data_IF_229800912856
#
_entry.id   IF_229800912856
#
_cell.length_a   1.000
_cell.length_b   1.000
_cell.length_c   1.000
_cell.angle_alpha   90.00
_cell.angle_beta   90.00
_cell.angle_gamma   90.00
#
_symmetry.space_group_name_H-M   'P 1'
#
loop_
_entity.id
_entity.type
_entity.pdbx_description
1 polymer ?
#
# COMPACT_ATOMS: atom_id res chain seq x y z
N UNK A 1 22.74 -37.56 35.46
CA UNK A 1 21.91 -38.32 33.99
C UNK A 1 20.87 -36.99 33.80
N UNK A 2 19.57 -37.04 34.70
CA UNK A 2 18.39 -35.95 35.09
C UNK A 2 18.96 -34.71 34.66
N UNK A 3 19.45 -33.78 35.32
CA UNK A 3 20.07 -32.56 34.88
C UNK A 3 20.38 -32.15 33.54
N UNK A 4 21.54 -33.41 33.14
CA UNK A 4 22.11 -33.30 31.71
C UNK A 4 20.98 -33.30 30.74
N UNK A 5 20.09 -34.20 31.04
CA UNK A 5 18.83 -34.60 30.12
C UNK A 5 17.85 -33.37 29.64
N UNK A 6 17.59 -32.37 30.56
CA UNK A 6 17.00 -31.12 31.06
C UNK A 6 17.19 -30.17 30.06
N UNK A 7 18.53 -30.19 30.20
CA UNK A 7 19.68 -29.05 29.67
C UNK A 7 19.46 -29.41 28.53
N UNK A 8 19.62 -30.70 27.56
CA UNK A 8 19.54 -30.72 26.37
C UNK A 8 18.38 -30.15 25.56
N UNK A 9 17.22 -30.65 26.56
CA UNK A 9 15.63 -30.63 25.94
C UNK A 9 15.53 -29.06 26.00
N UNK A 10 15.85 -27.99 26.61
CA UNK A 10 15.95 -26.96 27.07
C UNK A 10 16.68 -26.18 25.32
N UNK A 11 17.91 -26.76 25.30
CA UNK A 11 18.75 -26.23 23.94
C UNK A 11 17.41 -26.63 23.04
N UNK A 12 16.95 -28.04 22.46
CA UNK A 12 16.64 -28.34 21.50
C UNK A 12 15.20 -27.03 21.77
N UNK A 13 14.26 -27.26 22.40
CA UNK A 13 13.11 -25.85 21.97
C UNK A 13 14.07 -24.59 21.83
N UNK A 14 14.65 -24.24 22.68
CA UNK A 14 15.52 -22.65 21.79
C UNK A 14 15.92 -22.86 20.37
N UNK A 15 16.84 -23.87 20.26
CA UNK A 15 16.94 -24.27 18.69
C UNK A 15 15.85 -23.97 17.81
N UNK A 16 14.45 -24.88 17.79
CA UNK A 16 13.10 -25.25 17.08
C UNK A 16 12.32 -23.91 16.91
N UNK A 17 12.85 -22.54 18.14
CA UNK A 17 11.52 -21.80 18.67
C UNK A 17 12.29 -20.57 17.71
N UNK A 18 13.84 -20.15 17.53
CA UNK A 18 14.71 -20.15 17.01
C UNK A 18 14.63 -19.82 15.00
N UNK A 19 14.67 -21.60 14.91
CA UNK A 19 14.57 -21.18 13.73
C UNK A 19 13.02 -21.50 12.95
N UNK A 20 12.02 -21.41 13.52
CA UNK A 20 10.76 -20.75 13.40
C UNK A 20 10.41 -19.31 12.96
N UNK A 21 11.35 -18.59 13.85
CA UNK A 21 11.03 -16.96 13.82
C UNK A 21 11.26 -16.25 12.57
N UNK A 22 12.90 -17.01 11.85
CA UNK A 22 13.11 -16.28 11.05
C UNK A 22 11.99 -17.37 9.66
N UNK A 23 11.31 -18.00 9.52
CA UNK A 23 10.90 -18.18 8.66
C UNK A 23 9.09 -17.15 8.63
N UNK A 24 8.59 -16.50 10.26
CA UNK A 24 8.50 -15.17 9.52
C UNK A 24 8.19 -14.36 8.34
N UNK A 25 8.43 -14.29 7.49
CA UNK A 25 8.14 -13.92 5.65
C UNK A 25 6.62 -13.31 6.55
N UNK A 26 6.71 -12.26 6.98
CA UNK A 26 5.77 -11.41 6.46
C UNK A 26 5.00 -10.74 5.07
N UNK A 27 4.74 -12.12 4.70
CA UNK A 27 3.84 -12.02 3.80
C UNK A 27 2.75 -11.09 3.73
N UNK A 28 3.23 -9.31 3.43
CA UNK A 28 2.01 -8.83 3.03
C UNK A 28 1.48 -9.15 1.75
N UNK A 29 0.19 -9.56 2.41
CA UNK A 29 -0.49 -10.31 1.21
C UNK A 29 -0.83 -9.22 0.12
N UNK A 30 0.07 -9.34 -1.11
CA UNK A 30 -0.01 -9.00 -1.95
C UNK A 30 -1.49 -8.66 -2.70
N UNK A 31 -1.86 -9.25 -2.91
CA UNK A 31 -3.89 -9.35 -3.01
C UNK A 31 -4.80 -8.58 -2.00
N UNK A 32 -4.54 -8.50 -0.79
CA UNK A 32 -4.86 -8.06 0.66
C UNK A 32 -4.40 -5.68 -0.31
N UNK A 33 -3.23 -5.53 -0.05
CA UNK A 33 -2.86 -4.41 -0.44
C UNK A 33 -3.56 -4.17 -2.14
N UNK A 34 -3.61 -4.84 -2.77
CA UNK A 34 -4.64 -4.46 -4.23
C UNK A 34 -6.18 -4.03 -3.90
N UNK A 35 -6.41 -5.15 -3.04
CA UNK A 35 -8.36 -4.68 -2.69
C UNK A 35 -7.76 -3.02 -2.27
N UNK A 36 -7.09 -2.94 -1.01
CA UNK A 36 -7.10 -1.52 -0.13
C UNK A 36 -6.49 -0.65 -0.99
N UNK A 37 -5.49 -0.29 -2.31
CA UNK A 37 -5.50 0.58 -3.32
C UNK A 37 -6.90 0.90 -4.48
N UNK A 38 -7.40 -0.79 -4.61
CA UNK A 38 -8.51 -0.67 -5.64
C UNK A 38 -9.47 -0.09 -5.05
N UNK A 39 -9.92 -0.08 -3.63
CA UNK A 39 -10.74 0.52 -2.77
C UNK A 39 -10.73 2.26 -2.92
N UNK A 40 -9.50 2.71 -2.91
CA UNK A 40 -9.01 4.58 -2.41
C UNK A 40 -9.04 4.66 -4.11
N UNK A 41 -9.25 3.86 -4.92
CA UNK A 41 -8.42 4.31 -6.53
C UNK A 41 -9.30 5.26 -7.20
N UNK A 42 -10.63 5.69 -6.68
CA UNK A 42 -11.66 6.54 -7.08
C UNK A 42 -12.13 7.82 -6.01
N UNK A 43 -11.20 7.54 -4.43
CA UNK A 43 -11.46 8.87 -3.87
C UNK A 43 -10.01 9.95 -4.14
N UNK A 44 -9.40 9.83 -5.36
CA UNK A 44 -8.33 10.85 -5.89
C UNK A 44 -9.00 12.04 -5.76
N UNK A 45 -9.37 13.49 -4.98
CA UNK A 45 -9.33 14.61 -5.24
C UNK A 45 -9.06 15.00 -6.84
N UNK A 46 -9.88 15.14 -8.21
CA UNK A 46 -9.64 15.19 -8.94
C UNK A 46 -10.05 16.48 -8.73
N UNK A 47 -9.15 17.43 -8.50
CA UNK A 47 -9.21 18.97 -8.37
C UNK A 47 -8.92 19.23 -9.37
N UNK A 48 -9.92 19.68 -10.40
CA UNK A 48 -9.28 20.87 -11.52
C UNK A 48 -10.06 21.61 -11.68
N UNK A 49 -8.98 22.86 -11.98
CA UNK A 49 -9.48 23.97 -11.76
C UNK A 49 -9.62 24.81 -13.63
N UNK A 50 -10.28 25.83 -13.61
CA UNK A 50 -10.81 26.03 -15.23
C UNK A 50 -10.93 27.61 -15.18
N UNK A 51 -9.73 27.82 -16.13
CA UNK A 51 -9.93 29.64 -16.02
C UNK A 51 -9.66 30.24 -17.37
N UNK A 52 -10.73 31.24 -17.23
CA UNK A 52 -10.77 32.20 -18.37
C UNK A 52 -12.02 31.28 -19.70
N UNK A 53 -11.75 31.93 -20.84
CA UNK A 53 -12.64 31.88 -22.09
C UNK A 53 -11.83 31.30 -22.59
N UNK A 54 -11.68 29.85 -23.58
CA UNK A 54 -10.78 29.79 -24.58
C UNK A 54 -11.17 28.68 -25.48
N UNK A 55 -10.41 27.71 -25.80
CA UNK A 55 -10.72 26.67 -26.80
C UNK A 55 -10.47 25.22 -25.95
N UNK A 56 -9.93 25.00 -24.70
CA UNK A 56 -9.71 23.99 -23.61
C UNK A 56 -11.04 23.40 -23.00
N UNK A 57 -11.39 22.02 -23.36
CA UNK A 57 -12.11 21.54 -22.54
C UNK A 57 -11.81 21.34 -20.86
N UNK A 58 -12.84 21.77 -20.58
CA UNK A 58 -12.41 21.71 -18.65
C UNK A 58 -13.62 20.62 -18.40
N UNK A 59 -12.88 19.45 -17.86
CA UNK A 59 -13.11 18.34 -17.43
C UNK A 59 -14.61 18.25 -16.39
N UNK A 60 -14.85 19.32 -15.57
CA UNK A 60 -15.58 19.55 -14.62
C UNK A 60 -16.76 20.11 -15.13
N UNK A 61 -16.55 21.27 -15.56
CA UNK A 61 -18.33 22.09 -16.25
C UNK A 61 -17.90 22.15 -17.53
N UNK A 62 -17.40 20.85 -18.66
CA UNK A 62 -17.63 20.99 -19.84
C UNK A 62 -17.87 22.58 -20.78
N UNK A 63 -17.03 22.85 -20.17
CA UNK A 63 -17.28 24.24 -20.95
C UNK A 63 -15.76 24.75 -21.82
N UNK A 64 -15.65 25.71 -22.51
CA UNK A 64 -14.20 25.67 -23.39
C UNK A 64 -13.72 26.96 -22.75
N UNK A 65 -12.19 26.82 -21.76
CA UNK A 65 -11.69 27.47 -20.67
C UNK A 65 -10.18 27.97 -21.50
N UNK A 66 -9.28 28.79 -21.01
CA UNK A 66 -8.37 29.22 -21.60
C UNK A 66 -7.18 28.48 -20.64
N UNK A 67 -7.13 27.79 -19.60
CA UNK A 67 -6.23 26.97 -18.94
C UNK A 67 -7.06 25.97 -18.07
N UNK A 68 -6.76 24.54 -17.69
CA UNK A 68 -7.05 23.89 -16.70
C UNK A 68 -5.84 23.58 -15.80
N UNK A 69 -5.63 23.67 -14.45
CA UNK A 69 -4.63 23.17 -13.67
C UNK A 69 -5.35 22.12 -13.13
N UNK A 70 -4.67 21.12 -12.48
CA UNK A 70 -5.15 20.03 -11.92
C UNK A 70 -3.65 19.37 -11.20
N UNK A 71 -4.90 18.36 -9.82
CA UNK A 71 -3.46 18.03 -8.94
C UNK A 71 -2.36 16.68 -9.61
N UNK A 72 -1.43 16.83 -9.79
CA UNK A 72 -0.52 15.71 -10.04
C UNK A 72 -0.62 14.40 -9.27
N UNK A 73 -0.79 13.27 -9.37
CA UNK A 73 -0.93 11.94 -8.82
C UNK A 73 0.20 11.41 -9.10
N UNK A 74 0.84 10.52 -8.33
CA UNK A 74 2.06 10.06 -8.09
C UNK A 74 2.36 8.71 -8.63
N UNK A 75 0.54 8.32 -8.09
CA UNK A 75 0.08 6.93 -8.62
C UNK A 75 -0.29 6.89 -9.91
N UNK A 76 -0.10 6.87 -11.19
CA UNK A 76 -0.63 6.24 -12.25
C UNK A 76 -0.82 5.23 -12.91
#
# INVERSE_FOLDING_TARGET
MKKLVFFLFLCTVVYLTAKRSTNHNITFNTLLNYNIEALAADEGLNVYHCFGTGSVDCPVVHTKVKYVAGGYSLEK
#
